data_IF_320818823082
#
_entry.id   IF_320818823082
#
_cell.length_a   1.000
_cell.length_b   1.000
_cell.length_c   1.000
_cell.angle_alpha   90.00
_cell.angle_beta   90.00
_cell.angle_gamma   90.00
#
_symmetry.space_group_name_H-M   'P 1'
#
loop_
_entity.id
_entity.type
_entity.pdbx_description
1 polymer ?
#
# COMPACT_ATOMS: atom_id res chain seq x y z
N UNK A 1 34.60 -73.43 -54.47
CA UNK A 1 33.36 -72.68 -55.19
C UNK A 1 32.22 -72.49 -54.79
N UNK A 2 31.27 -71.34 -53.85
CA UNK A 2 31.98 -70.17 -54.32
C UNK A 2 30.80 -69.32 -53.55
N UNK A 3 31.84 -68.30 -52.67
CA UNK A 3 31.47 -67.64 -51.28
C UNK A 3 30.29 -66.59 -51.53
N UNK A 4 29.78 -66.44 -51.59
CA UNK A 4 28.65 -65.53 -51.11
C UNK A 4 28.88 -64.23 -50.36
N UNK A 5 29.24 -63.03 -51.15
CA UNK A 5 29.40 -61.67 -49.71
C UNK A 5 28.62 -60.88 -49.88
N UNK A 6 27.80 -60.69 -48.73
CA UNK A 6 27.21 -60.12 -48.35
C UNK A 6 27.77 -58.84 -48.01
N UNK A 7 26.99 -57.61 -47.89
CA UNK A 7 27.70 -55.94 -48.40
C UNK A 7 27.77 -55.49 -46.63
N UNK A 8 27.93 -54.55 -46.25
CA UNK A 8 28.40 -54.06 -45.18
C UNK A 8 27.53 -52.51 -45.53
N UNK A 9 26.40 -51.98 -44.76
CA UNK A 9 26.00 -51.36 -45.04
C UNK A 9 26.47 -50.05 -43.89
N UNK A 10 27.02 -49.03 -44.24
CA UNK A 10 27.39 -47.75 -43.52
C UNK A 10 26.47 -46.76 -43.32
N UNK A 11 26.69 -46.33 -42.01
CA UNK A 11 26.29 -44.96 -41.65
C UNK A 11 24.75 -45.06 -41.33
N UNK A 12 24.24 -44.51 -39.90
CA UNK A 12 23.18 -43.26 -40.21
C UNK A 12 23.94 -42.47 -39.15
N UNK A 13 24.99 -41.29 -39.50
CA UNK A 13 25.22 -40.69 -38.54
C UNK A 13 24.01 -39.40 -38.58
N UNK A 14 23.41 -39.59 -37.43
CA UNK A 14 22.31 -38.04 -37.00
C UNK A 14 22.13 -37.85 -35.42
N UNK A 15 23.04 -38.02 -34.90
CA UNK A 15 22.47 -37.62 -33.02
C UNK A 15 23.12 -37.19 -32.38
N UNK A 16 23.83 -35.80 -32.79
CA UNK A 16 25.22 -35.07 -31.92
C UNK A 16 24.97 -33.75 -32.00
N UNK A 17 23.82 -32.81 -33.10
CA UNK A 17 23.97 -31.64 -32.72
C UNK A 17 22.61 -31.27 -31.27
N UNK A 18 22.00 -32.41 -30.96
CA UNK A 18 21.15 -32.29 -29.96
C UNK A 18 21.50 -32.02 -28.69
N UNK A 19 22.32 -32.92 -28.45
CA UNK A 19 23.07 -33.06 -26.77
C UNK A 19 23.36 -31.93 -26.66
N UNK A 20 24.38 -31.46 -27.43
CA UNK A 20 24.91 -29.78 -27.19
C UNK A 20 24.23 -28.94 -26.82
N UNK A 21 23.19 -28.75 -27.35
CA UNK A 21 22.21 -27.55 -27.34
C UNK A 21 21.53 -27.65 -26.35
N UNK A 22 21.12 -29.11 -25.73
CA UNK A 22 20.35 -28.80 -24.71
C UNK A 22 20.86 -29.43 -23.37
N UNK A 23 22.53 -29.37 -23.04
CA UNK A 23 23.52 -29.02 -21.68
C UNK A 23 23.80 -27.40 -21.81
N UNK A 24 23.83 -26.68 -22.87
CA UNK A 24 24.27 -25.21 -23.08
C UNK A 24 22.73 -24.59 -22.40
N UNK A 25 21.20 -25.02 -22.63
CA UNK A 25 20.56 -24.12 -22.28
C UNK A 25 20.11 -24.63 -20.53
N UNK A 26 20.26 -25.73 -20.32
CA UNK A 26 20.55 -26.48 -19.04
C UNK A 26 21.51 -25.43 -18.05
N UNK A 27 22.37 -25.10 -18.83
CA UNK A 27 23.31 -24.61 -18.15
C UNK A 27 22.71 -22.67 -17.69
N UNK A 28 22.85 -21.86 -18.62
CA UNK A 28 22.36 -21.06 -18.84
C UNK A 28 20.46 -21.09 -17.92
N UNK A 29 19.87 -22.14 -17.68
CA UNK A 29 18.53 -21.80 -16.75
C UNK A 29 18.72 -22.17 -14.89
N UNK A 30 19.99 -22.77 -14.98
CA UNK A 30 20.66 -22.82 -13.75
C UNK A 30 21.32 -21.42 -12.90
N UNK A 31 21.98 -20.68 -14.06
CA UNK A 31 22.64 -19.59 -13.99
C UNK A 31 21.60 -18.43 -13.43
N UNK A 32 20.25 -18.35 -14.36
CA UNK A 32 18.81 -17.52 -14.33
C UNK A 32 18.94 -17.83 -12.81
N UNK A 33 18.21 -18.93 -12.70
CA UNK A 33 17.89 -19.53 -11.27
C UNK A 33 18.69 -19.37 -9.90
N UNK A 34 19.95 -19.40 -10.37
CA UNK A 34 21.10 -19.00 -8.98
C UNK A 34 21.13 -17.30 -8.69
N UNK A 35 20.75 -16.25 -9.96
CA UNK A 35 21.00 -15.29 -10.01
C UNK A 35 19.46 -14.61 -9.49
N UNK A 36 18.21 -15.69 -9.62
CA UNK A 36 17.07 -15.00 -9.03
C UNK A 36 17.37 -15.30 -7.28
N UNK A 37 17.75 -16.83 -6.94
CA UNK A 37 17.96 -16.47 -5.46
C UNK A 37 18.61 -15.71 -5.05
N UNK A 38 19.87 -15.61 -5.22
CA UNK A 38 20.69 -14.77 -4.92
C UNK A 38 20.22 -13.28 -4.81
N UNK A 39 19.11 -13.06 -5.85
CA UNK A 39 18.18 -11.32 -5.62
C UNK A 39 17.41 -11.54 -4.33
N UNK A 40 16.71 -12.39 -4.33
CA UNK A 40 16.23 -12.90 -3.41
C UNK A 40 16.43 -12.74 -2.05
N UNK A 41 17.61 -13.85 -1.99
CA UNK A 41 18.45 -13.88 -0.22
C UNK A 41 18.87 -12.40 -0.42
N UNK A 42 19.44 -11.61 -1.26
CA UNK A 42 19.95 -10.03 -0.74
C UNK A 42 18.84 -9.05 -0.74
N UNK A 43 17.89 -9.52 -1.32
CA UNK A 43 16.53 -8.51 -0.74
C UNK A 43 16.11 -9.05 0.49
N UNK A 44 16.20 -10.11 0.72
CA UNK A 44 15.35 -10.47 2.24
C UNK A 44 16.61 -10.27 3.28
N UNK A 45 18.33 -9.95 3.35
CA UNK A 45 19.09 -9.59 3.63
C UNK A 45 19.02 -7.95 4.04
N UNK A 46 19.36 -7.31 2.81
CA UNK A 46 19.24 -6.25 3.24
C UNK A 46 18.03 -5.30 3.69
N UNK A 47 16.85 -5.95 3.98
CA UNK A 47 15.75 -5.48 4.71
C UNK A 47 16.12 -5.35 6.35
N UNK A 48 17.19 -6.12 6.63
CA UNK A 48 17.54 -6.66 8.31
C UNK A 48 18.17 -5.36 8.79
N UNK A 49 19.20 -4.63 8.19
CA UNK A 49 20.16 -4.14 8.52
C UNK A 49 20.25 -2.77 8.78
N UNK A 50 18.93 -1.93 8.23
CA UNK A 50 19.35 -0.27 8.59
C UNK A 50 17.67 -0.01 8.65
N UNK A 51 17.38 0.82 9.43
CA UNK A 51 16.23 1.10 9.74
C UNK A 51 15.52 1.75 8.41
N UNK A 52 14.42 0.32 8.44
CA UNK A 52 13.46 0.24 7.06
C UNK A 52 12.66 1.33 7.17
N UNK A 53 12.26 2.37 6.10
CA UNK A 53 11.00 3.44 6.10
C UNK A 53 10.61 2.80 5.16
N UNK A 54 9.03 2.59 5.25
CA UNK A 54 8.08 1.64 4.88
C UNK A 54 7.86 3.06 3.39
N UNK A 55 7.78 2.70 2.30
CA UNK A 55 7.30 3.89 1.25
C UNK A 55 6.03 4.83 1.56
N UNK A 56 6.01 5.75 1.48
CA UNK A 56 4.50 6.41 1.33
C UNK A 56 4.70 7.81 -0.20
N UNK A 57 3.05 7.85 0.13
CA UNK A 57 2.77 8.74 -0.95
C UNK A 57 3.60 10.29 -1.71
N UNK A 58 3.93 9.79 -3.12
CA UNK A 58 5.40 11.28 -2.90
C UNK A 58 4.92 12.73 -2.07
N UNK A 59 3.77 12.88 -2.36
CA UNK A 59 3.15 14.40 -1.85
C UNK A 59 3.34 14.14 -0.18
N UNK A 60 3.49 13.13 0.07
CA UNK A 60 3.50 12.85 1.86
C UNK A 60 4.59 12.72 2.38
N UNK A 61 5.92 12.44 1.16
CA UNK A 61 7.26 12.33 1.74
C UNK A 61 7.80 13.56 1.88
N UNK A 62 7.28 14.52 1.35
CA UNK A 62 7.62 16.13 2.08
C UNK A 62 7.07 16.42 3.37
N UNK A 63 6.72 16.03 3.85
CA UNK A 63 5.99 16.12 5.15
C UNK A 63 6.28 15.32 6.32
N UNK A 64 6.22 13.85 6.30
CA UNK A 64 7.33 13.17 6.83
C UNK A 64 8.70 12.93 7.16
N UNK A 65 9.18 12.84 8.40
CA UNK A 65 10.15 12.66 8.61
C UNK A 65 10.74 11.52 8.01
N UNK A 66 12.19 12.32 7.21
CA UNK A 66 12.83 10.93 6.28
C UNK A 66 12.25 10.89 4.91
N UNK A 67 10.99 11.36 4.82
CA UNK A 67 10.32 10.72 3.51
C UNK A 67 9.50 9.53 3.36
N UNK A 68 9.54 8.81 4.49
CA UNK A 68 8.55 7.72 4.38
C UNK A 68 8.52 6.94 6.09
N UNK A 69 7.68 6.20 5.86
CA UNK A 69 7.53 5.68 7.46
C UNK A 69 8.15 5.02 7.91
N UNK A 70 8.55 5.35 9.13
CA UNK A 70 9.77 4.54 10.22
C UNK A 70 9.32 3.04 10.72
N UNK A 71 10.01 2.03 10.16
CA UNK A 71 9.22 0.76 10.55
C UNK A 71 9.63 0.82 12.14
N UNK A 72 9.03 -0.04 13.19
CA UNK A 72 9.32 0.33 14.67
C UNK A 72 8.65 1.43 15.42
N UNK A 73 7.61 2.31 14.45
CA UNK A 73 7.12 3.63 14.86
C UNK A 73 5.51 4.08 14.68
N UNK A 74 5.36 4.64 15.35
CA UNK A 74 3.76 4.49 15.72
C UNK A 74 3.43 6.29 15.28
N UNK A 75 2.46 6.81 14.05
CA UNK A 75 1.89 7.61 13.50
C UNK A 75 0.69 7.85 14.16
N UNK A 76 0.30 9.15 15.14
CA UNK A 76 -1.19 9.56 15.05
C UNK A 76 -1.64 10.09 13.93
N UNK A 77 -2.83 10.31 13.53
CA UNK A 77 -3.66 10.85 12.69
C UNK A 77 -4.75 11.48 13.32
N UNK A 78 -5.21 12.49 13.11
CA UNK A 78 -6.29 13.51 13.82
C UNK A 78 -7.54 13.96 12.90
N UNK A 79 -8.41 13.09 12.84
CA UNK A 79 -9.70 13.66 12.64
C UNK A 79 -9.48 13.37 10.72
N UNK A 80 -8.99 12.35 10.47
CA UNK A 80 -8.93 12.06 9.21
C UNK A 80 -8.70 10.91 8.32
N UNK A 81 -9.59 9.60 8.28
CA UNK A 81 -10.07 8.47 7.75
C UNK A 81 -8.80 8.44 6.16
N UNK A 82 -9.42 9.85 5.57
CA UNK A 82 -9.00 9.60 4.41
C UNK A 82 -6.69 9.80 4.51
N UNK A 83 -6.71 10.43 5.18
CA UNK A 83 -4.95 10.63 5.50
C UNK A 83 -4.54 9.22 5.81
N UNK A 84 -4.95 8.52 6.60
CA UNK A 84 -4.68 7.19 7.59
C UNK A 84 -4.91 6.24 6.18
N UNK A 85 -5.37 6.15 5.31
CA UNK A 85 -5.44 5.34 3.93
C UNK A 85 -4.42 5.99 2.84
N UNK A 86 -4.18 7.14 3.35
CA UNK A 86 -3.19 8.24 2.25
C UNK A 86 -1.63 7.11 2.55
N UNK A 87 -1.54 7.18 4.05
CA UNK A 87 -0.43 6.61 4.93
C UNK A 87 -0.27 5.10 4.49
N UNK A 88 -1.60 4.32 4.32
CA UNK A 88 -1.08 2.58 4.34
C UNK A 88 -1.06 3.08 2.60
N UNK A 89 -1.23 3.62 1.47
CA UNK A 89 -1.30 3.33 0.46
C UNK A 89 0.24 3.33 -0.53
N UNK A 90 1.02 3.76 0.68
CA UNK A 90 2.24 3.02 0.01
C UNK A 90 3.35 1.89 0.03
N UNK A 91 2.79 1.99 2.03
CA UNK A 91 3.32 0.29 1.73
C UNK A 91 2.54 -0.50 1.35
N UNK A 92 1.25 -0.38 1.12
CA UNK A 92 0.42 -1.32 0.50
C UNK A 92 0.88 -1.39 -1.11
N UNK A 93 1.21 -0.02 -2.02
CA UNK A 93 1.37 -0.47 -3.62
C UNK A 93 2.71 -0.92 -3.82
N UNK A 94 3.41 -0.27 -2.63
CA UNK A 94 5.19 -1.54 -2.66
C UNK A 94 5.05 -2.69 -2.40
N UNK A 95 3.58 -3.62 -2.26
CA UNK A 95 3.44 -5.02 -2.31
C UNK A 95 3.33 -5.57 -0.71
N UNK A 96 3.25 -4.80 0.49
CA UNK A 96 3.17 -5.05 1.81
C UNK A 96 1.97 -5.35 2.31
N UNK A 97 1.89 -6.41 2.91
CA UNK A 97 0.64 -6.75 3.91
C UNK A 97 0.42 -5.72 4.46
N UNK A 98 -0.96 -5.42 4.73
CA UNK A 98 -1.69 -3.98 5.49
C UNK A 98 -2.73 -4.52 6.34
N UNK A 99 -3.11 -4.48 7.70
CA UNK A 99 -4.23 -4.42 8.26
C UNK A 99 -4.97 -3.21 8.89
N UNK A 100 -5.89 -3.47 9.36
CA UNK A 100 -7.13 -2.55 9.62
C UNK A 100 -7.73 -3.03 10.80
N UNK A 101 -7.93 -2.49 12.02
CA UNK A 101 -8.38 -3.03 13.58
C UNK A 101 -9.17 -1.99 14.14
N UNK A 102 -10.13 -2.32 14.43
CA UNK A 102 -11.48 -1.66 15.49
C UNK A 102 -12.18 -0.58 14.34
N UNK A 103 -11.88 -0.71 13.15
CA UNK A 103 -12.29 0.56 12.31
C UNK A 103 -13.70 -0.21 11.36
N UNK A 104 -14.89 -0.37 12.23
CA UNK A 104 -15.94 -0.86 11.27
C UNK A 104 -16.65 -0.19 10.20
N UNK A 105 -16.48 1.17 10.28
CA UNK A 105 -16.66 2.32 9.05
C UNK A 105 -15.87 2.18 7.96
N UNK A 106 -14.62 1.82 7.89
CA UNK A 106 -13.74 1.76 7.44
C UNK A 106 -14.14 1.49 5.88
N UNK A 107 -14.27 2.26 4.72
CA UNK A 107 -14.85 2.44 3.48
C UNK A 107 -13.52 1.35 2.49
N UNK A 108 -13.81 0.14 1.95
CA UNK A 108 -12.70 -0.55 1.24
C UNK A 108 -12.67 0.44 -0.51
N UNK A 109 -13.74 0.48 -0.38
CA UNK A 109 -13.64 1.18 -2.47
C UNK A 109 -13.17 2.36 -2.18
N UNK A 110 -13.08 3.22 -1.17
CA UNK A 110 -12.56 4.31 -0.72
C UNK A 110 -10.78 3.67 -0.68
N UNK A 111 -10.63 2.82 0.12
CA UNK A 111 -9.21 2.35 -0.03
C UNK A 111 -8.64 1.78 -1.06
N UNK A 112 -9.34 1.16 -2.01
CA UNK A 112 -8.84 1.08 -3.65
C UNK A 112 -8.36 1.93 -4.18
N UNK A 113 -9.66 3.58 -3.83
CA UNK A 113 -9.08 4.30 -4.84
C UNK A 113 -7.98 5.37 -3.89
N UNK A 114 -7.66 4.89 -2.94
CA UNK A 114 -6.09 5.29 -2.54
C UNK A 114 -5.06 4.35 -2.95
N UNK A 115 -5.39 3.40 -3.69
CA UNK A 115 -4.43 2.55 -4.45
C UNK A 115 -4.01 1.39 -3.34
N UNK A 116 -4.28 1.11 -2.28
CA UNK A 116 -4.44 0.01 -1.45
C UNK A 116 -5.01 -1.68 -1.83
N UNK A 117 -3.96 -2.11 -2.08
CA UNK A 117 -4.06 -3.85 -2.93
C UNK A 117 -4.64 -4.56 -1.83
N UNK A 118 -6.23 -4.72 -1.88
CA UNK A 118 -7.26 -4.94 -1.36
C UNK A 118 -6.98 -6.62 -1.30
N UNK A 119 -6.59 -7.39 -2.08
CA UNK A 119 -5.81 -8.77 -2.05
C UNK A 119 -4.89 -9.17 -0.92
N UNK A 120 -4.11 -7.87 -0.48
CA UNK A 120 -3.00 -8.29 0.46
C UNK A 120 -3.79 -7.07 1.97
N UNK A 121 -4.90 -7.19 2.14
CA UNK A 121 -5.65 -5.88 3.27
C UNK A 121 -6.67 -6.96 4.58
N UNK A 122 -6.29 -7.16 5.00
CA UNK A 122 -6.97 -7.61 6.53
C UNK A 122 -7.85 -6.75 7.12
N UNK A 123 -8.72 -7.00 7.45
CA UNK A 123 -9.79 -6.21 8.26
C UNK A 123 -10.13 -6.92 9.29
N UNK A 124 -9.99 -6.21 10.44
CA UNK A 124 -10.90 -6.84 11.77
C UNK A 124 -11.79 -5.56 11.94
N UNK A 125 -12.67 -5.22 11.77
CA UNK A 125 -13.78 -4.01 12.30
C UNK A 125 -14.12 -4.15 13.59
N UNK A 126 -14.27 -5.29 14.29
CA UNK A 126 -14.64 -4.65 15.71
C UNK A 126 -14.03 -6.05 16.44
N UNK A 127 -12.79 -5.76 16.94
CA UNK A 127 -12.15 -6.25 17.93
C UNK A 127 -12.21 -6.53 19.03
N UNK A 128 -13.39 -5.88 19.72
CA UNK A 128 -14.00 -5.71 21.10
C UNK A 128 -12.66 -5.86 22.27
N UNK A 129 -13.30 -6.29 23.30
CA UNK A 129 -12.56 -6.29 24.33
C UNK A 129 -11.12 -6.90 23.99
N UNK A 130 -10.67 -8.03 22.72
CA UNK A 130 -9.51 -8.41 22.26
C UNK A 130 -8.75 -7.23 21.69
N UNK A 131 -8.98 -5.84 21.50
CA UNK A 131 -8.22 -5.00 20.81
C UNK A 131 -6.71 -4.71 20.63
N UNK A 132 -6.08 -5.34 21.94
CA UNK A 132 -5.07 -5.68 21.91
C UNK A 132 -3.82 -6.70 21.68
N UNK A 133 -4.98 -7.52 21.65
CA UNK A 133 -4.12 -9.00 21.92
C UNK A 133 -4.55 -8.89 20.10
N UNK A 134 -5.63 -8.47 18.98
CA UNK A 134 -5.52 -8.50 18.10
C UNK A 134 -4.52 -7.54 17.43
N UNK A 135 -4.41 -6.75 17.44
CA UNK A 135 -3.86 -5.97 17.28
C UNK A 135 -1.62 -5.93 16.79
N UNK A 136 -1.65 -6.53 18.40
CA UNK A 136 -0.85 -7.20 18.53
C UNK A 136 -0.18 -8.29 17.89
N UNK A 137 -1.30 -9.32 17.35
CA UNK A 137 -1.03 -10.20 16.19
C UNK A 137 -0.80 -9.87 15.00
N UNK A 138 -1.66 -8.49 14.50
CA UNK A 138 -1.47 -8.07 13.48
C UNK A 138 -0.05 -7.51 12.83
N UNK A 139 0.56 -6.81 14.08
CA UNK A 139 2.32 -6.56 14.53
C UNK A 139 2.72 -7.64 13.70
N UNK A 140 2.55 -8.87 14.27
CA UNK A 140 3.61 -10.06 13.86
C UNK A 140 3.51 -10.40 12.60
N UNK A 141 2.89 -10.48 11.65
CA UNK A 141 2.42 -10.73 10.36
C UNK A 141 1.84 -9.61 9.35
N UNK A 142 1.92 -8.24 9.17
CA UNK A 142 1.69 -7.67 8.66
C UNK A 142 2.65 -6.24 8.57
N UNK A 143 3.41 -5.41 7.65
CA UNK A 143 4.24 -4.78 8.20
C UNK A 143 3.74 -3.07 8.36
N UNK A 144 2.56 -3.39 8.35
CA UNK A 144 2.08 -1.50 8.92
C UNK A 144 0.56 -2.10 9.20
N UNK A 145 0.09 -1.09 10.47
CA UNK A 145 -1.39 -1.84 10.93
C UNK A 145 -1.87 -0.24 11.15
N UNK A 146 -2.81 0.18 11.04
CA UNK A 146 -4.15 0.96 10.85
C UNK A 146 -4.89 0.27 11.80
N UNK A 147 -5.17 1.25 13.02
CA UNK A 147 -6.27 1.11 13.94
C UNK A 147 -6.75 2.06 14.34
N UNK A 148 -8.05 2.50 15.24
CA UNK A 148 -8.51 3.19 16.19
C UNK A 148 -8.31 2.49 17.52
N UNK A 149 -7.80 2.99 18.46
CA UNK A 149 -6.91 2.47 19.67
C UNK A 149 -8.39 2.94 20.46
N UNK A 150 -8.70 2.13 21.65
CA UNK A 150 -9.36 2.34 22.77
C UNK A 150 -9.13 3.74 23.32
N UNK A 151 -10.44 4.15 24.01
CA UNK A 151 -10.55 5.92 24.79
C UNK A 151 -9.30 5.58 25.50
N UNK A 152 -9.33 4.12 26.31
CA UNK A 152 -8.08 3.99 27.20
C UNK A 152 -7.02 3.12 26.95
N UNK A 153 -6.02 3.23 26.50
CA UNK A 153 -4.81 2.51 26.30
C UNK A 153 -3.75 2.88 27.61
N UNK A 154 -3.18 2.20 28.62
CA UNK A 154 -2.51 1.91 29.49
C UNK A 154 -0.84 2.32 28.58
N UNK A 155 0.08 2.75 29.64
CA UNK A 155 1.04 3.23 29.10
C UNK A 155 1.83 2.02 29.37
N UNK A 156 1.90 0.68 29.61
CA UNK A 156 2.21 -0.62 29.78
C UNK A 156 1.34 -0.80 28.47
N UNK A 157 0.47 -1.05 27.90
CA UNK A 157 0.23 -1.42 26.69
C UNK A 157 0.80 -1.18 25.72
N UNK A 158 0.58 0.33 25.60
CA UNK A 158 1.42 1.19 24.59
C UNK A 158 2.80 0.95 24.46
N UNK A 159 3.82 0.62 25.35
CA UNK A 159 4.96 0.58 25.34
C UNK A 159 4.96 -1.24 25.44
N UNK A 160 3.72 -2.20 25.27
CA UNK A 160 4.59 -3.16 24.94
C UNK A 160 3.71 -3.64 22.89
N UNK A 161 3.16 -3.27 22.48
CA UNK A 161 3.11 -2.73 21.32
C UNK A 161 4.15 -2.05 20.53
N UNK A 162 4.88 -0.79 21.08
CA UNK A 162 5.88 -0.32 20.23
C UNK A 162 7.16 -1.52 20.45
N UNK A 163 7.61 -1.85 21.79
CA UNK A 163 8.30 -2.84 21.78
C UNK A 163 8.17 -3.67 20.50
N UNK A 164 7.07 -4.32 20.42
CA UNK A 164 6.50 -5.34 19.58
C UNK A 164 6.68 -4.74 18.04
N UNK A 165 6.63 -3.31 17.63
CA UNK A 165 6.59 -2.98 16.35
C UNK A 165 8.30 -2.94 16.00
N UNK A 166 9.06 -2.60 16.95
CA UNK A 166 10.62 -2.88 16.83
C UNK A 166 11.34 -4.00 16.75
N UNK A 167 10.98 -4.80 17.31
CA UNK A 167 11.16 -6.02 17.29
C UNK A 167 10.73 -6.81 15.44
N UNK A 168 9.36 -6.32 15.41
CA UNK A 168 9.36 -7.29 14.22
C UNK A 168 9.50 -6.37 12.88
N UNK A 169 9.89 -4.89 13.06
CA UNK A 169 9.97 -3.82 12.19
C UNK A 169 8.45 -3.27 11.21
N UNK A 170 7.24 -3.51 12.18
CA UNK A 170 5.98 -3.34 11.56
C UNK A 170 6.24 -1.34 11.84
N UNK A 171 5.33 -0.83 11.02
CA UNK A 171 4.98 0.29 11.44
C UNK A 171 3.33 0.45 12.32
N UNK A 172 2.83 1.59 13.27
CA UNK A 172 1.18 1.45 13.45
C UNK A 172 1.10 3.00 13.21
N UNK A 173 -0.32 3.04 12.46
CA UNK A 173 -1.34 4.07 12.39
C UNK A 173 -2.12 4.10 13.42
N UNK A 174 -2.46 5.16 13.91
CA UNK A 174 -3.74 5.20 14.78
C UNK A 174 -4.63 6.80 14.32
N UNK A 175 -5.82 5.98 14.38
CA UNK A 175 -6.89 7.49 14.55
C UNK A 175 -6.91 7.86 15.90
N UNK A 176 -6.76 8.89 16.57
CA UNK A 176 -6.68 9.38 17.73
C UNK A 176 -5.18 9.36 18.15
N UNK A 177 -4.93 10.12 19.17
CA UNK A 177 -3.66 9.91 19.86
C UNK A 177 -3.41 8.97 20.19
N UNK A 178 -1.92 8.54 20.39
CA UNK A 178 -0.77 7.72 20.62
C UNK A 178 0.20 8.02 21.64
N UNK A 179 0.75 7.84 22.06
CA UNK A 179 1.52 8.18 23.14
C UNK A 179 3.00 7.77 22.09
N UNK A 180 3.78 8.78 22.40
CA UNK A 180 5.44 8.23 21.81
C UNK A 180 5.51 8.24 20.20
N UNK A 181 4.40 9.20 19.65
CA UNK A 181 4.68 9.31 17.95
C UNK A 181 5.67 9.73 17.30
N UNK A 182 6.04 9.34 16.53
CA UNK A 182 7.21 9.48 15.47
C UNK A 182 6.61 10.70 14.46
N UNK A 183 5.04 11.04 13.98
CA UNK A 183 4.85 12.13 14.23
C UNK A 183 3.21 12.34 14.18
N UNK A 184 2.51 13.03 14.72
CA UNK A 184 1.13 13.77 14.67
C UNK A 184 0.75 14.19 13.36
N UNK A 185 -0.07 13.65 12.49
CA UNK A 185 -0.71 14.25 11.73
C UNK A 185 -1.95 14.33 11.14
N UNK A 186 -2.21 15.83 10.96
CA UNK A 186 -3.72 16.43 11.07
C UNK A 186 -3.97 17.33 9.87
N UNK A 187 -5.25 17.17 9.50
CA UNK A 187 -5.99 17.72 8.03
C UNK A 187 -6.55 19.74 8.83
N UNK A 188 -5.50 20.19 8.77
CA UNK A 188 -5.89 21.82 9.43
C UNK A 188 -6.72 22.75 8.44
N UNK A 189 -7.24 22.32 6.66
CA UNK A 189 -7.96 23.05 6.10
C UNK A 189 -8.29 21.99 4.77
N UNK A 190 -9.57 22.50 4.78
CA UNK A 190 -9.82 21.99 3.73
C UNK A 190 -10.93 22.64 2.58
N UNK A 191 -11.10 22.66 1.07
CA UNK A 191 -11.46 23.67 0.64
C UNK A 191 -11.95 22.90 -1.26
N UNK A 192 -12.97 22.26 -1.06
CA UNK A 192 -13.93 21.81 -2.17
C UNK A 192 -13.90 22.60 -3.45
N UNK A 193 -13.81 22.18 -4.74
CA UNK A 193 -13.92 22.91 -6.08
C UNK A 193 -14.75 22.36 -6.91
N UNK A 194 -15.83 23.07 -7.48
CA UNK A 194 -16.46 22.12 -8.86
C UNK A 194 -17.97 22.72 -8.49
N UNK A 195 -18.34 23.67 -7.45
CA UNK A 195 -19.57 24.27 -7.55
C UNK A 195 -19.88 25.62 -8.33
N UNK A 196 -18.82 25.96 -9.62
CA UNK A 196 -18.91 27.18 -10.68
C UNK A 196 -19.44 28.01 -9.66
N UNK A 197 -20.39 29.16 -10.10
CA UNK A 197 -21.44 30.09 -9.69
C UNK A 197 -22.69 29.60 -8.34
N UNK A 198 -22.76 28.42 -7.78
CA UNK A 198 -23.54 27.53 -6.50
C UNK A 198 -23.83 26.61 -7.96
N UNK A 199 -23.31 26.28 -9.35
CA UNK A 199 -24.61 25.21 -9.30
C UNK A 199 -23.32 24.69 -9.98
N UNK A 200 -23.19 23.12 -10.20
CA UNK A 200 -22.32 22.45 -9.66
C UNK A 200 -22.24 21.06 -9.48
N UNK A 201 -20.86 20.18 -9.30
CA UNK A 201 -20.94 19.29 -8.82
C UNK A 201 -19.20 19.39 -8.30
N UNK A 202 -19.13 18.78 -7.19
CA UNK A 202 -17.75 19.16 -6.33
C UNK A 202 -16.82 18.15 -6.98
N UNK A 203 -15.64 18.64 -7.75
CA UNK A 203 -14.74 17.79 -7.86
C UNK A 203 -13.33 17.63 -8.09
N UNK A 204 -13.31 18.24 -6.90
CA UNK A 204 -12.15 18.39 -6.20
C UNK A 204 -11.50 18.91 -4.88
N UNK A 205 -11.03 18.36 -3.91
CA UNK A 205 -10.85 18.66 -2.21
C UNK A 205 -9.09 19.06 -2.23
N UNK A 206 -9.09 20.61 -2.36
CA UNK A 206 -7.85 20.66 -1.80
C UNK A 206 -7.68 20.33 -0.14
N UNK A 207 -6.70 20.06 0.33
CA UNK A 207 -6.31 19.72 1.59
C UNK A 207 -5.25 20.18 2.44
N UNK A 208 -4.70 20.90 3.14
CA UNK A 208 -3.71 21.79 4.30
C UNK A 208 -3.31 20.58 5.28
N UNK A 209 -2.52 19.77 5.15
CA UNK A 209 -1.91 18.69 5.97
C UNK A 209 -1.05 19.06 6.66
N UNK A 210 -0.88 18.99 8.11
CA UNK A 210 0.27 19.55 9.16
C UNK A 210 0.76 18.29 9.45
N UNK A 211 2.34 17.84 9.95
CA UNK A 211 2.87 16.97 10.64
C UNK A 211 3.98 17.34 11.58
N UNK A 212 3.50 16.80 12.76
CA UNK A 212 4.13 17.85 13.86
C UNK A 212 5.29 16.31 14.51
N UNK A 213 6.01 16.44 14.00
CA UNK A 213 6.96 15.48 14.73
C UNK A 213 7.77 15.44 15.94
N UNK A 214 7.93 14.18 16.83
CA UNK A 214 8.43 13.97 17.72
C UNK A 214 9.18 14.74 18.25
N UNK A 215 10.03 15.30 17.26
CA UNK A 215 11.24 16.02 17.54
C UNK A 215 10.86 18.11 17.65
N UNK A 216 9.71 17.99 17.32
CA UNK A 216 9.35 19.01 17.39
C UNK A 216 9.02 20.00 16.64
N UNK A 217 10.05 19.55 15.11
CA UNK A 217 9.70 20.05 13.75
C UNK A 217 8.19 19.93 13.44
N UNK A 218 7.76 21.35 12.36
CA UNK A 218 6.11 20.96 12.31
C UNK A 218 6.75 21.40 10.50
N UNK A 219 5.75 20.37 9.74
CA UNK A 219 5.79 20.58 8.05
C UNK A 219 4.57 20.67 7.96
N UNK A 220 4.02 21.36 6.68
CA UNK A 220 2.84 22.18 5.85
C UNK A 220 2.88 21.63 4.71
N UNK A 221 1.72 21.04 3.96
CA UNK A 221 2.04 20.69 2.46
C UNK A 221 0.34 21.41 2.23
N UNK A 222 -0.11 22.02 0.92
CA UNK A 222 -1.59 21.75 0.26
C UNK A 222 -1.37 21.39 -0.22
N UNK A 223 -2.44 20.23 -0.92
CA UNK A 223 -2.93 18.95 -1.44
C UNK A 223 -3.69 19.06 -2.06
N UNK A 224 -3.99 17.96 -3.08
CA UNK A 224 -5.03 17.62 -3.51
C UNK A 224 -5.44 16.57 -3.06
N UNK A 225 -6.65 16.35 -3.01
CA UNK A 225 -7.00 14.71 -2.97
C UNK A 225 -7.09 13.53 -3.48
N UNK A 226 -6.93 13.88 -5.07
CA UNK A 226 -6.53 12.66 -5.94
C UNK A 226 -5.14 12.84 -5.83
N UNK A 227 -3.93 13.70 -5.61
CA UNK A 227 -3.14 13.40 -5.27
C UNK A 227 -2.38 12.35 -4.32
N UNK A 228 -3.24 12.23 -2.94
CA UNK A 228 -3.38 11.03 -2.15
C UNK A 228 -3.63 9.51 -2.81
N UNK A 229 -4.86 9.73 -3.66
CA UNK A 229 -5.18 8.81 -4.63
C UNK A 229 -4.47 8.12 -5.61
N UNK A 230 -3.54 9.13 -6.17
CA UNK A 230 -2.53 8.36 -7.03
C UNK A 230 -1.72 8.56 -7.01
N UNK A 231 -1.22 7.55 -6.21
CA UNK A 231 0.37 7.03 -5.91
C UNK A 231 1.22 6.44 -7.08
N UNK A 232 2.50 6.47 -7.27
CA UNK A 232 3.17 5.74 -8.54
C UNK A 232 2.65 4.57 -8.74
N UNK A 233 2.15 3.70 -7.93
CA UNK A 233 1.99 2.05 -7.66
C UNK A 233 0.71 1.79 -7.79
N UNK A 234 -0.31 2.67 -8.57
CA UNK A 234 -1.58 2.72 -9.62
C UNK A 234 -1.44 2.38 -10.88
N UNK A 235 -1.89 0.94 -11.06
CA UNK A 235 -2.48 0.90 -12.59
C UNK A 235 -3.55 2.14 -12.38
N UNK A 236 -3.65 2.69 -13.78
CA UNK A 236 -4.81 3.96 -14.18
C UNK A 236 -5.86 3.51 -13.91
N UNK A 237 -6.61 3.25 -12.86
CA UNK A 237 -8.18 2.45 -12.92
C UNK A 237 -8.94 3.72 -13.71
N UNK A 238 -9.73 2.96 -14.86
CA UNK A 238 -10.11 3.69 -15.65
C UNK A 238 -11.14 4.62 -15.04
N UNK A 239 -10.95 5.82 -15.26
CA UNK A 239 -12.05 6.76 -14.66
C UNK A 239 -13.62 6.75 -15.16
N UNK A 240 -14.81 6.35 -14.51
CA UNK A 240 -15.60 6.16 -15.23
C UNK A 240 -16.00 7.54 -15.31
N UNK A 241 -16.35 7.44 -16.66
CA UNK A 241 -17.04 8.53 -17.05
C UNK A 241 -18.22 9.02 -16.67
N UNK A 242 -18.12 10.34 -15.97
CA UNK A 242 -19.30 10.80 -15.19
C UNK A 242 -20.55 10.68 -16.50
N UNK A 243 -21.72 9.77 -16.36
CA UNK A 243 -23.01 9.92 -16.81
C UNK A 243 -23.13 11.10 -16.76
N UNK A 244 -24.08 11.82 -17.99
CA UNK A 244 -24.54 13.20 -18.23
C UNK A 244 -25.75 12.99 -17.99
N UNK A 245 -26.23 13.02 -16.81
CA UNK A 245 -27.70 13.01 -16.00
C UNK A 245 -28.69 14.02 -17.19
N UNK A 246 -29.03 13.30 -18.17
CA UNK A 246 -30.05 14.08 -18.93
C UNK A 246 -31.16 14.48 -18.29
N UNK A 247 -31.09 15.76 -18.12
CA UNK A 247 -32.12 16.73 -17.54
C UNK A 247 -33.19 16.35 -18.53
N UNK A 248 -34.13 15.75 -18.76
CA UNK A 248 -35.71 16.12 -19.36
C UNK A 248 -36.53 16.67 -18.71
N UNK A 249 -36.28 18.21 -19.62
CA UNK A 249 -37.10 19.07 -18.83
C UNK A 249 -38.42 18.45 -19.31
N UNK A 250 -39.54 18.37 -18.05
CA UNK A 250 -40.36 18.37 -18.21
C UNK A 250 -41.00 20.52 -18.55
N UNK A 251 -41.10 20.41 -20.00
CA UNK A 251 -41.89 21.51 -20.23
C UNK A 251 -43.35 21.50 -20.09
N UNK A 252 -43.45 22.44 -18.38
CA UNK A 252 -45.10 22.24 -18.62
C UNK A 252 -45.46 23.77 -19.30
N UNK A 253 -45.76 23.46 -20.26
CA UNK A 253 -46.32 24.41 -21.15
C UNK A 253 -47.93 24.81 -20.93
N UNK A 254 -48.08 26.06 -20.13
CA UNK A 254 -49.48 26.73 -19.66
C UNK A 254 -50.69 26.45 -19.91
N UNK A 255 -51.58 26.55 -19.86
CA UNK A 255 -52.98 27.03 -19.92
C UNK A 255 -54.18 27.99 -18.77
N UNK A 256 -54.20 29.30 -19.10
CA UNK A 256 -54.98 30.26 -18.20
C UNK A 256 -56.80 29.78 -18.33
N UNK A 257 -57.01 29.99 -17.19
CA UNK A 257 -58.37 30.57 -17.21
C UNK A 257 -58.55 31.25 -15.91
#
# INVERSE_FOLDING_TARGET
>A
MSSTAAVPQEVSAGQHPQRAERVLSAVDHKARLKAELQSKINSMQSSRLSSRRLPTVPVLAGILPGGGLQTGAAYSVSNSTTLAMALLAGPSGAGAWCSVVGMPTFSVEAAASFGIALDKLVLVPQPGDQWLTVTAAMVDVVSIVLTRAPEHVTPSDASRLMARLRQRGAALVTLGPWPQSEATLSVTGSNWQGLGSGTGHLRSRRMRITAHASTGSSRTADLWLPDLQHGPWADPVSTVPAVPVQQEFFSETAHAS
#
